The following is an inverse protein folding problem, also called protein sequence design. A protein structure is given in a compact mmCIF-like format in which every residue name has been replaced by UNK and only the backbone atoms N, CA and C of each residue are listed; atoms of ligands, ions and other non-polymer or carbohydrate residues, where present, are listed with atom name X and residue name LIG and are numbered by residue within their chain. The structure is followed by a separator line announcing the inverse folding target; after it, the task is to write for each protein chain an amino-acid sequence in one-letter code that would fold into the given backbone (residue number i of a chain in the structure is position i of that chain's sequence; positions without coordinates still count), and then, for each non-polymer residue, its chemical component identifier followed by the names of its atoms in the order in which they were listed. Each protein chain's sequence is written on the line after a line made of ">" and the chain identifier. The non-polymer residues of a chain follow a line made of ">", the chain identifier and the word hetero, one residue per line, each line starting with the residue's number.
data_IF_529887158887
#
_entry.id   IF_529887158887
#
_cell.length_a   1.000
_cell.length_b   1.000
_cell.length_c   1.000
_cell.angle_alpha   90.00
_cell.angle_beta   90.00
_cell.angle_gamma   90.00
#
_symmetry.space_group_name_H-M   'P 1'
#
loop_
_entity.id
_entity.type
_entity.pdbx_description
1 polymer ?
#
# COMPACT_ATOMS: atom_id res chain seq x y z
N UNK A 1 -4.26 4.03 -13.16
CA UNK A 1 -5.42 3.64 -12.24
C UNK A 1 -5.84 4.70 -12.28
N UNK A 2 -7.01 5.04 -11.99
CA UNK A 2 -7.29 6.48 -11.88
C UNK A 2 -7.46 7.14 -10.83
N UNK A 3 -6.92 6.71 -9.64
CA UNK A 3 -5.69 7.30 -8.57
C UNK A 3 -4.64 8.24 -9.22
N UNK A 4 -3.58 7.33 -9.58
CA UNK A 4 -2.37 7.79 -10.54
C UNK A 4 -3.12 8.96 -11.95
N UNK A 5 -3.98 8.45 -12.69
CA UNK A 5 -4.63 9.54 -13.47
C UNK A 5 -4.58 10.67 -13.25
N UNK A 6 -5.28 10.69 -11.68
CA UNK A 6 -5.67 12.05 -11.26
C UNK A 6 -4.71 12.78 -9.98
N UNK A 7 -3.25 12.43 -10.46
CA UNK A 7 -1.99 13.08 -9.92
C UNK A 7 -1.94 12.27 -8.36
N UNK A 8 -2.53 11.75 -7.62
CA UNK A 8 -2.52 11.29 -6.37
C UNK A 8 -1.47 10.07 -6.10
N UNK A 9 -0.41 10.57 -5.22
CA UNK A 9 0.63 9.32 -4.51
C UNK A 9 0.09 7.91 -3.78
N UNK A 10 0.62 6.93 -4.91
CA UNK A 10 -0.15 5.59 -4.48
C UNK A 10 0.63 4.73 -3.74
N UNK A 11 0.55 4.16 -2.60
CA UNK A 11 0.99 2.84 -2.27
C UNK A 11 0.21 2.11 -2.39
N UNK A 12 0.86 0.87 -2.35
CA UNK A 12 0.01 -0.58 -3.42
C UNK A 12 0.12 -1.47 -2.07
N UNK A 13 -0.63 -1.63 -1.54
CA UNK A 13 -1.02 -3.03 -0.41
C UNK A 13 -0.90 -4.77 -1.61
N UNK A 14 -0.12 -5.21 -1.51
CA UNK A 14 0.27 -6.71 -2.03
C UNK A 14 0.61 -7.64 -1.62
N UNK A 15 0.50 -8.42 -1.16
CA UNK A 15 0.55 -10.05 -0.84
C UNK A 15 1.59 -11.09 -0.75
N UNK A 16 2.36 -10.44 -2.05
CA UNK A 16 3.54 -10.52 -2.42
C UNK A 16 4.33 -9.74 -1.84
N UNK A 17 6.12 -10.35 -2.02
CA UNK A 17 6.98 -9.16 -1.77
C UNK A 17 7.01 -8.49 -2.59
N UNK A 18 7.30 -7.53 -1.99
CA UNK A 18 7.13 -5.62 -2.56
C UNK A 18 8.19 -6.19 -3.62
N UNK A 19 8.09 -4.80 -4.65
CA UNK A 19 8.97 -5.00 -5.79
C UNK A 19 9.55 -3.83 -6.14
N UNK A 20 8.67 -2.53 -5.14
CA UNK A 20 9.44 -1.14 -4.80
C UNK A 20 9.35 -0.90 -3.93
N UNK A 21 9.57 0.54 -3.64
CA UNK A 21 8.96 1.57 -2.27
C UNK A 21 7.58 1.94 -2.59
N UNK A 22 6.92 1.46 -3.18
CA UNK A 22 5.98 1.98 -3.16
C UNK A 22 4.67 0.54 -2.81
N UNK A 23 5.18 -0.35 -2.69
CA UNK A 23 4.61 -1.46 -2.47
C UNK A 23 4.56 -1.91 -0.69
N UNK A 24 3.72 -2.17 -0.27
CA UNK A 24 3.46 -3.09 1.72
C UNK A 24 3.14 -4.07 1.29
N UNK A 25 3.71 -4.62 2.12
CA UNK A 25 3.53 -6.09 2.31
C UNK A 25 1.81 -6.32 2.83
N UNK A 26 1.33 -7.29 2.82
CA UNK A 26 0.39 -7.82 3.84
C UNK A 26 0.20 -9.36 3.72
N UNK A 27 -0.27 -9.66 4.71
CA UNK A 27 -0.54 -11.26 4.73
C UNK A 27 -1.94 -11.23 5.53
N UNK A 28 -3.24 -11.48 5.18
CA UNK A 28 -4.55 -11.35 5.63
C UNK A 28 -4.84 -12.90 6.33
N UNK A 29 -3.58 -13.38 6.11
CA UNK A 29 -3.84 -15.56 6.81
C UNK A 29 -3.18 -15.45 8.22
N UNK A 30 -2.28 -14.11 8.40
CA UNK A 30 -1.87 -14.39 9.60
C UNK A 30 -1.86 -12.89 10.29
N UNK A 31 -2.18 -12.11 9.70
CA UNK A 31 -2.54 -10.67 10.09
C UNK A 31 -1.62 -10.16 10.14
N UNK A 32 -0.53 -10.24 9.12
CA UNK A 32 1.19 -9.58 9.33
C UNK A 32 0.57 -8.51 8.31
N UNK A 33 0.94 -6.95 8.62
CA UNK A 33 1.17 -6.04 8.42
C UNK A 33 1.51 -4.84 8.96
N UNK A 34 2.55 -4.13 8.58
CA UNK A 34 2.88 -2.58 9.38
C UNK A 34 2.59 -1.43 9.22
N UNK A 35 1.62 -1.74 10.20
CA UNK A 35 0.78 -0.08 9.93
C UNK A 35 1.77 1.25 9.83
N UNK A 36 3.14 1.13 10.20
CA UNK A 36 3.88 2.51 10.33
C UNK A 36 3.81 3.24 8.56
N UNK A 37 3.70 2.02 7.71
CA UNK A 37 3.73 1.44 5.95
C UNK A 37 2.92 3.40 5.74
N UNK A 38 1.87 3.38 6.15
CA UNK A 38 0.69 4.12 6.06
C UNK A 38 0.72 5.96 7.08
N UNK A 39 1.70 5.56 7.02
CA UNK A 39 2.10 7.08 7.78
C UNK A 39 1.95 8.25 6.65
N UNK A 40 0.88 9.09 6.87
CA UNK A 40 0.15 10.16 6.03
C UNK A 40 -0.65 10.08 4.65
N UNK A 41 -0.96 8.59 5.41
CA UNK A 41 -1.82 8.33 3.93
C UNK A 41 -3.52 9.17 4.09
N UNK A 42 -3.74 9.91 3.37
CA UNK A 42 -5.08 10.38 3.75
C UNK A 42 -6.46 9.77 3.24
N UNK A 43 -6.05 8.46 2.61
CA UNK A 43 -7.21 7.47 1.80
C UNK A 43 -7.18 5.88 1.59
N UNK A 44 -7.72 4.92 2.08
CA UNK A 44 -7.43 3.91 1.83
C UNK A 44 -8.57 3.02 1.06
N UNK A 45 -8.04 2.60 0.03
CA UNK A 45 -9.14 2.23 -1.28
C UNK A 45 -9.55 0.23 -1.12
#
# INVERSE_FOLDING_TARGET
>A
SALRAADHRVLRIVRRAPSNGDELHWNPDSGDFDPAGLDGVDAVV
#
